data_IF_237345648969
#
_entry.id   IF_237345648969
#
_cell.length_a   1.000
_cell.length_b   1.000
_cell.length_c   1.000
_cell.angle_alpha   90.00
_cell.angle_beta   90.00
_cell.angle_gamma   90.00
#
_symmetry.space_group_name_H-M   'P 1'
#
loop_
_entity.id
_entity.type
_entity.pdbx_description
1 polymer ?
#
# COMPACT_ATOMS: atom_id res chain seq x y z
N UNK A 1 4.45 -45.82 7.09
CA UNK A 1 5.11 -44.69 6.54
C UNK A 1 3.76 -44.13 6.48
N UNK A 2 3.46 -43.33 7.64
CA UNK A 2 1.97 -42.80 7.35
C UNK A 2 2.29 -40.98 6.95
N UNK A 3 3.47 -41.16 5.79
CA UNK A 3 3.37 -39.63 5.18
C UNK A 3 2.44 -39.20 4.16
N UNK A 4 1.00 -39.80 3.60
CA UNK A 4 0.27 -39.24 3.10
C UNK A 4 -1.09 -38.27 3.61
N UNK A 5 -1.75 -38.98 5.20
CA UNK A 5 -2.52 -37.77 5.49
C UNK A 5 -2.02 -36.56 5.86
N UNK A 6 -1.02 -36.31 6.67
CA UNK A 6 -0.69 -34.85 7.18
C UNK A 6 -0.60 -33.94 6.25
N UNK A 7 0.07 -34.66 4.80
CA UNK A 7 -0.40 -33.24 4.00
C UNK A 7 -1.31 -33.14 3.34
N UNK A 8 -2.54 -33.83 3.07
CA UNK A 8 -3.84 -33.68 2.74
C UNK A 8 -4.65 -32.90 4.14
N UNK A 9 -4.06 -33.26 5.33
CA UNK A 9 -4.40 -32.54 6.25
C UNK A 9 -4.62 -30.99 6.03
N UNK A 10 -2.92 -30.95 6.12
CA UNK A 10 -2.26 -29.38 5.68
C UNK A 10 -2.93 -28.64 5.08
N UNK A 11 -3.24 -29.38 3.90
CA UNK A 11 -3.98 -28.75 2.59
C UNK A 11 -5.52 -28.17 2.48
N UNK A 12 -6.08 -28.81 3.12
CA UNK A 12 -7.16 -28.66 3.60
C UNK A 12 -7.97 -27.56 4.57
N UNK A 13 -7.05 -27.15 5.53
CA UNK A 13 -6.93 -26.12 6.61
C UNK A 13 -6.46 -25.38 5.64
N UNK A 14 -5.23 -25.26 5.09
CA UNK A 14 -5.19 -23.78 3.95
C UNK A 14 -5.55 -23.52 3.20
N UNK A 15 -6.49 -24.57 2.46
CA UNK A 15 -7.73 -24.06 1.58
C UNK A 15 -8.62 -23.57 2.11
N UNK A 16 -9.28 -23.84 3.25
CA UNK A 16 -10.23 -23.19 4.54
C UNK A 16 -10.00 -21.78 4.65
N UNK A 17 -8.99 -21.42 5.49
CA UNK A 17 -8.38 -20.41 5.60
C UNK A 17 -8.24 -19.46 4.40
N UNK A 18 -7.70 -19.51 3.47
CA UNK A 18 -7.49 -19.10 2.10
C UNK A 18 -9.32 -18.69 1.55
N UNK A 19 -10.31 -19.72 1.99
CA UNK A 19 -11.48 -19.00 0.92
C UNK A 19 -12.02 -18.23 2.25
N UNK A 20 -12.28 -18.46 3.47
CA UNK A 20 -12.87 -17.61 4.35
C UNK A 20 -11.66 -16.54 4.22
N UNK A 21 -10.45 -15.86 4.28
CA UNK A 21 -10.10 -14.48 4.23
C UNK A 21 -10.87 -13.85 2.99
N UNK A 22 -10.58 -14.36 1.67
CA UNK A 22 -11.57 -14.03 0.29
C UNK A 22 -12.93 -13.86 0.23
N UNK A 23 -13.73 -14.96 1.41
CA UNK A 23 -15.10 -14.41 1.69
C UNK A 23 -15.20 -13.18 2.53
N UNK A 24 -14.13 -13.04 3.68
CA UNK A 24 -13.98 -11.35 4.36
C UNK A 24 -13.87 -10.84 3.34
N UNK A 25 -13.04 -10.51 2.29
CA UNK A 25 -12.34 -9.01 1.63
C UNK A 25 -13.80 -9.12 0.54
N UNK A 26 -13.93 -10.33 0.30
CA UNK A 26 -15.60 -10.08 -0.72
C UNK A 26 -16.97 -9.24 -0.27
N UNK A 27 -17.20 -9.60 1.15
CA UNK A 27 -18.02 -8.98 2.27
C UNK A 27 -17.95 -7.05 2.14
N UNK A 28 -16.62 -7.05 2.65
CA UNK A 28 -15.98 -5.92 2.93
C UNK A 28 -16.24 -5.04 1.55
N UNK A 29 -15.92 -5.78 0.37
CA UNK A 29 -16.06 -5.29 -0.80
C UNK A 29 -17.21 -4.62 -1.38
N UNK A 30 -18.59 -5.58 -0.91
CA UNK A 30 -19.94 -5.38 -0.96
C UNK A 30 -20.39 -4.32 -0.06
N UNK A 31 -19.71 -4.24 1.01
CA UNK A 31 -20.31 -3.28 1.99
C UNK A 31 -19.14 -1.98 1.80
N UNK A 32 -18.53 -1.84 0.82
CA UNK A 32 -17.88 -0.25 0.49
C UNK A 32 -18.98 -0.09 -0.66
N UNK A 33 -19.11 -0.89 -1.48
CA UNK A 33 -20.20 -0.89 -2.82
C UNK A 33 -21.74 0.18 -2.39
N UNK A 34 -22.04 -0.54 -1.18
CA UNK A 34 -23.16 -0.15 -0.40
C UNK A 34 -23.00 0.96 0.12
N UNK A 35 -21.58 1.42 0.56
CA UNK A 35 -21.79 2.86 1.51
C UNK A 35 -21.55 2.23 2.58
N UNK A 36 -21.92 1.04 3.48
CA UNK A 36 -21.56 1.46 4.52
C UNK A 36 -20.71 0.48 5.70
N UNK A 37 -19.36 -0.04 4.52
CA UNK A 37 -17.86 0.22 4.97
C UNK A 37 -16.99 0.86 5.85
N UNK A 38 -16.82 0.33 6.85
CA UNK A 38 -16.21 1.68 8.12
C UNK A 38 -15.69 2.67 7.63
N UNK A 39 -15.78 3.26 8.02
CA UNK A 39 -15.59 5.26 8.14
C UNK A 39 -14.22 5.49 8.76
N UNK A 40 -14.66 5.22 9.79
CA UNK A 40 -13.82 5.58 11.52
C UNK A 40 -12.42 4.69 11.38
N UNK A 41 -11.49 5.10 11.90
CA UNK A 41 -10.27 3.82 12.25
C UNK A 41 -10.53 4.02 13.80
N UNK A 42 -10.25 2.80 14.37
CA UNK A 42 -9.90 3.22 15.78
C UNK A 42 -8.63 2.33 16.22
N UNK A 43 -7.75 3.59 17.21
CA UNK A 43 -5.91 2.89 16.99
C UNK A 43 -5.94 1.62 17.43
N UNK A 44 -5.52 0.64 17.24
CA UNK A 44 -5.41 -1.03 17.13
C UNK A 44 -6.05 -1.23 16.20
N UNK A 45 -6.66 -1.20 15.22
CA UNK A 45 -7.09 -1.91 14.26
C UNK A 45 -6.48 -2.43 13.23
N UNK A 46 -6.35 -3.24 12.44
CA UNK A 46 -6.21 -3.89 11.40
C UNK A 46 -6.54 -2.95 10.21
N UNK A 47 -6.06 -2.98 9.30
CA UNK A 47 -6.68 -2.37 8.02
C UNK A 47 -7.67 -2.90 7.45
N UNK A 48 -8.55 -2.57 7.38
CA UNK A 48 -9.97 -3.24 6.83
C UNK A 48 -9.48 -4.19 5.25
N UNK A 49 -9.28 -3.22 4.62
CA UNK A 49 -8.96 -3.88 3.39
C UNK A 49 -7.12 -3.87 2.94
N UNK A 50 -6.53 -4.49 2.85
CA UNK A 50 -4.48 -4.90 2.44
C UNK A 50 -4.67 -4.78 1.18
N UNK A 51 -3.96 -4.02 0.48
CA UNK A 51 -3.14 -4.51 -0.54
C UNK A 51 -3.24 -5.75 -0.96
N UNK A 52 -3.92 -6.13 -2.85
CA UNK A 52 -3.42 -7.37 -3.18
C UNK A 52 -3.32 -7.68 -4.27
N UNK A 53 -2.11 -8.68 -4.70
CA UNK A 53 -2.01 -9.08 -6.17
C UNK A 53 -2.78 -10.06 -6.75
N UNK A 54 -3.46 -11.19 -5.42
CA UNK A 54 -4.42 -12.22 -6.12
C UNK A 54 -5.98 -12.00 -6.36
N UNK A 55 -5.93 -10.89 -5.08
CA UNK A 55 -7.55 -10.93 -5.20
C UNK A 55 -7.83 -8.72 -5.17
N UNK A 56 -7.65 -8.39 -6.49
CA UNK A 56 -8.01 -7.07 -6.49
C UNK A 56 -9.33 -6.54 -6.55
N UNK A 57 -9.57 -5.60 -5.88
CA UNK A 57 -11.06 -4.66 -5.80
C UNK A 57 -11.67 -4.65 -6.82
N UNK A 58 -13.00 -4.92 -6.67
CA UNK A 58 -14.08 -4.38 -7.74
C UNK A 58 -13.73 -2.86 -8.57
N UNK A 59 -13.51 -1.92 -8.11
CA UNK A 59 -13.15 -0.77 -8.30
C UNK A 59 -11.65 0.12 -8.70
N UNK A 60 -11.15 0.20 -9.44
CA UNK A 60 -9.92 0.69 -9.90
C UNK A 60 -10.16 2.26 -9.75
N UNK A 61 -8.94 2.87 -9.13
CA UNK A 61 -8.95 4.40 -8.80
C UNK A 61 -7.86 4.90 -9.42
N UNK A 62 -8.00 5.86 -10.45
CA UNK A 62 -7.14 6.97 -10.83
C UNK A 62 -5.94 7.66 -9.80
N UNK A 63 -5.02 7.86 -9.75
CA UNK A 63 -4.02 7.97 -8.93
C UNK A 63 -4.18 10.32 -9.28
N UNK A 64 -4.05 10.65 -8.24
CA UNK A 64 -3.58 11.82 -8.56
C UNK A 64 -2.73 12.28 -7.82
N UNK A 65 -2.21 13.55 -8.29
CA UNK A 65 -0.82 13.96 -7.57
C UNK A 65 -0.60 14.19 -5.90
N UNK A 66 0.33 13.59 -5.81
CA UNK A 66 0.72 13.56 -3.95
C UNK A 66 0.04 12.40 -3.65
N UNK A 67 -0.67 11.62 -4.53
CA UNK A 67 -1.24 10.22 -3.84
C UNK A 67 -0.09 8.92 -3.44
N UNK A 68 -0.46 8.39 -2.19
CA UNK A 68 0.00 7.52 -1.67
C UNK A 68 0.32 6.25 -2.36
N UNK A 69 1.37 5.75 -2.46
CA UNK A 69 1.00 4.18 -3.43
C UNK A 69 1.90 2.95 -2.80
N UNK A 70 1.62 2.10 -3.27
CA UNK A 70 2.61 0.44 -2.79
C UNK A 70 2.39 -0.51 -3.54
N UNK A 71 3.34 -0.89 -3.73
CA UNK A 71 3.74 -2.43 -4.39
C UNK A 71 4.35 -3.30 -3.38
N UNK A 72 4.15 -4.62 -3.96
CA UNK A 72 4.85 -6.13 -3.71
C UNK A 72 6.10 -5.97 -4.54
N UNK A 73 6.89 -6.16 -3.79
CA UNK A 73 8.49 -7.01 -4.15
C UNK A 73 8.44 -8.39 -3.42
N UNK A 74 8.44 -9.06 -4.52
CA UNK A 74 8.26 -10.99 -4.48
C UNK A 74 7.06 -11.20 -3.98
N UNK A 75 5.91 -10.67 -4.26
CA UNK A 75 4.91 -11.15 -3.31
C UNK A 75 4.47 -10.74 -1.60
N UNK A 76 5.79 -10.21 -0.97
CA UNK A 76 5.54 -10.53 0.13
C UNK A 76 6.24 -8.96 0.84
N UNK A 77 6.70 -8.11 -0.12
CA UNK A 77 7.40 -7.22 0.66
C UNK A 77 6.58 -5.90 0.04
N UNK A 78 5.77 -4.99 0.94
CA UNK A 78 5.76 -3.95 0.07
C UNK A 78 6.83 -2.87 -0.02
N UNK A 79 6.52 -1.71 -0.85
CA UNK A 79 7.33 -0.87 -1.42
C UNK A 79 6.33 0.39 -2.14
N UNK A 80 6.41 1.52 -1.10
CA UNK A 80 5.70 2.41 -1.12
C UNK A 80 6.16 3.65 -2.10
N UNK A 81 5.93 4.54 -2.27
CA UNK A 81 6.34 5.78 -3.40
C UNK A 81 5.09 6.66 -3.10
N UNK A 82 5.03 7.81 -3.85
CA UNK A 82 4.16 8.90 -3.81
C UNK A 82 4.06 9.56 -5.30
N UNK A 83 2.79 9.50 -5.70
CA UNK A 83 2.20 10.00 -7.50
C UNK A 83 2.53 11.23 -7.57
N UNK A 84 3.56 11.14 -8.71
CA UNK A 84 4.10 12.51 -9.33
C UNK A 84 2.58 13.40 -10.40
N UNK A 85 2.92 12.54 -11.66
CA UNK A 85 2.13 12.93 -12.54
C UNK A 85 1.78 11.64 -13.80
N UNK A 86 1.53 11.89 -14.79
CA UNK A 86 1.22 10.88 -16.20
C UNK A 86 2.69 9.86 -16.03
N UNK A 87 2.32 8.56 -15.30
CA UNK A 87 2.68 7.46 -14.94
C UNK A 87 4.21 7.69 -14.25
N UNK A 88 4.21 8.61 -13.59
CA UNK A 88 5.50 8.76 -12.72
C UNK A 88 5.05 8.80 -11.41
N UNK A 89 6.27 8.43 -10.51
CA UNK A 89 6.37 8.90 -9.24
C UNK A 89 7.81 9.03 -8.35
N UNK A 90 7.80 9.17 -7.32
CA UNK A 90 8.50 9.65 -6.93
C UNK A 90 8.55 8.39 -5.25
N UNK A 91 10.28 7.80 -5.29
CA UNK A 91 10.46 6.85 -4.59
C UNK A 91 11.78 6.67 -3.86
N UNK A 92 11.77 6.66 -2.64
CA UNK A 92 13.06 6.07 -1.85
C UNK A 92 13.44 4.76 -2.24
N UNK A 93 14.77 4.64 -3.58
CA UNK A 93 15.40 3.62 -3.55
C UNK A 93 15.85 3.16 -2.82
N UNK A 94 16.44 1.60 -3.13
CA UNK A 94 16.87 1.13 -2.09
C UNK A 94 18.79 1.12 -2.01
N UNK A 95 19.36 2.49 -2.79
CA UNK A 95 20.91 2.95 -2.99
C UNK A 95 20.20 4.09 -1.81
N UNK A 96 19.55 4.65 -1.26
CA UNK A 96 19.47 5.93 -0.84
C UNK A 96 18.93 6.93 -1.42
N UNK A 97 18.91 6.73 -2.89
CA UNK A 97 18.42 7.63 -3.36
C UNK A 97 17.32 7.66 -3.95
N UNK A 98 16.34 9.10 -3.52
CA UNK A 98 15.42 9.83 -3.85
C UNK A 98 15.24 10.11 -5.19
N UNK A 99 14.35 9.58 -6.14
CA UNK A 99 14.15 9.42 -7.60
C UNK A 99 12.58 9.86 -7.99
N UNK A 100 12.23 10.87 -9.30
CA UNK A 100 11.33 10.13 -9.85
C UNK A 100 11.24 9.09 -10.91
N UNK A 101 10.36 8.26 -10.97
CA UNK A 101 10.62 7.15 -12.33
C UNK A 101 9.30 6.59 -12.67
N UNK A 102 9.25 6.09 -13.42
CA UNK A 102 8.26 5.72 -14.32
C UNK A 102 7.71 4.56 -13.62
N UNK A 103 5.81 4.29 -13.31
CA UNK A 103 5.69 2.80 -12.97
C UNK A 103 6.20 2.28 -13.80
N UNK A 104 6.37 1.62 -14.43
CA UNK A 104 7.77 0.62 -15.45
C UNK A 104 8.57 0.14 -14.68
N UNK A 105 9.00 1.44 -14.15
CA UNK A 105 10.61 1.46 -13.35
C UNK A 105 10.17 0.83 -11.83
N UNK A 106 9.19 1.33 -11.80
CA UNK A 106 8.83 1.41 -10.13
C UNK A 106 8.34 -0.40 -10.27
N UNK A 107 7.76 -0.95 -11.09
CA UNK A 107 7.90 -2.20 -11.17
C UNK A 107 8.46 -3.28 -11.48
N UNK A 108 10.05 -2.83 -12.20
CA UNK A 108 10.64 -3.43 -12.84
C UNK A 108 11.77 -4.05 -11.34
N UNK A 109 11.97 -5.32 -11.70
CA UNK A 109 12.53 -6.47 -10.62
C UNK A 109 11.70 -6.52 -9.19
N UNK A 110 10.56 -6.60 -9.68
CA UNK A 110 9.53 -6.65 -8.29
C UNK A 110 8.82 -8.14 -9.02
N UNK A 111 8.19 -8.82 -8.14
CA UNK A 111 7.53 -9.94 -9.13
C UNK A 111 5.91 -9.04 -8.55
N UNK A 112 5.69 -7.56 -8.31
CA UNK A 112 4.63 -6.46 -8.68
C UNK A 112 4.65 -7.00 -9.77
N UNK A 113 2.46 -6.82 -10.31
CA UNK A 113 2.62 -6.21 -11.55
C UNK A 113 1.18 -5.12 -11.42
N UNK A 114 1.33 -4.73 -9.88
CA UNK A 114 -0.39 -4.10 -9.62
C UNK A 114 0.69 -2.69 -8.69
N UNK A 115 0.07 -1.92 -9.06
CA UNK A 115 0.34 -0.56 -8.29
C UNK A 115 -1.19 -0.13 -7.46
N UNK A 116 -1.21 0.08 -5.91
CA UNK A 116 -2.59 0.52 -5.30
C UNK A 116 -2.12 1.36 -4.77
N UNK A 117 -3.41 2.46 -4.23
CA UNK A 117 -3.48 3.60 -4.31
C UNK A 117 -4.14 3.68 -2.78
N UNK A 118 -3.72 4.81 -1.63
CA UNK A 118 -4.16 4.89 -0.39
C UNK A 118 -5.51 5.39 -0.24
N UNK A 119 -6.88 4.90 0.02
CA UNK A 119 -7.81 5.74 -0.46
C UNK A 119 -8.98 5.29 0.98
N UNK A 120 -9.54 6.51 0.97
CA UNK A 120 -10.96 5.72 2.04
C UNK A 120 -12.03 5.15 1.67
N UNK A 121 -13.30 4.77 2.66
CA UNK A 121 -14.15 3.34 2.20
C UNK A 121 -14.93 3.95 0.83
N UNK A 122 -15.18 5.09 0.18
CA UNK A 122 -16.25 5.00 -0.62
C UNK A 122 -15.09 5.70 -1.77
N UNK A 123 -13.79 4.92 -1.92
CA UNK A 123 -12.97 4.83 -2.89
C UNK A 123 -12.23 6.26 -3.59
N UNK A 124 -12.53 7.32 -2.67
CA UNK A 124 -11.45 8.78 -2.56
C UNK A 124 -9.80 8.47 -2.40
N UNK A 125 -9.12 8.85 -3.39
CA UNK A 125 -7.84 8.95 -3.03
C UNK A 125 -7.23 10.01 -1.78
N UNK A 126 -6.70 9.57 -0.84
CA UNK A 126 -6.18 10.07 -0.15
C UNK A 126 -4.81 10.89 -0.17
N UNK A 127 -5.44 12.32 -0.24
CA UNK A 127 -4.15 13.25 -0.79
C UNK A 127 -4.25 14.41 0.19
N UNK A 128 -2.86 15.04 0.78
CA UNK A 128 -2.63 16.18 1.52
C UNK A 128 -2.03 17.26 0.31
N UNK A 129 -2.15 18.33 0.24
CA UNK A 129 -1.64 19.30 -0.86
C UNK A 129 0.09 19.31 -0.56
N UNK A 130 -0.28 19.26 0.58
CA UNK A 130 1.62 20.12 0.98
C UNK A 130 2.37 18.46 0.65
N UNK A 131 1.90 17.48 0.68
CA UNK A 131 2.57 15.91 0.72
C UNK A 131 4.12 15.86 -0.63
N UNK A 132 3.04 16.67 -1.65
CA UNK A 132 3.59 16.60 -3.32
C UNK A 132 4.81 17.55 -3.27
N UNK A 133 4.46 18.87 -3.11
CA UNK A 133 5.86 19.37 -2.75
C UNK A 133 6.76 19.25 -1.79
N UNK A 134 6.74 18.64 -0.83
CA UNK A 134 8.03 17.92 -0.19
C UNK A 134 8.68 16.92 -0.69
N UNK A 135 7.76 16.15 -1.40
CA UNK A 135 8.27 15.13 -2.70
C UNK A 135 8.82 15.50 -3.08
N UNK A 136 8.52 16.08 -4.32
CA UNK A 136 9.69 17.26 -5.39
C UNK A 136 10.60 17.17 -4.36
N UNK A 137 10.77 18.25 -3.62
CA UNK A 137 11.48 18.55 -3.16
C UNK A 137 13.09 18.00 -2.90
N UNK A 138 12.75 16.48 -2.19
CA UNK A 138 13.68 15.63 -1.92
C UNK A 138 13.83 14.99 -3.12
N UNK A 139 13.68 15.16 -4.63
CA UNK A 139 14.03 14.52 -5.66
C UNK A 139 15.28 14.39 -5.60
N UNK A 140 16.67 13.97 -6.15
CA UNK A 140 17.92 14.23 -6.06
C UNK A 140 18.67 14.07 -5.04
N UNK A 141 18.02 14.15 -3.69
CA UNK A 141 18.48 14.25 -2.36
C UNK A 141 18.92 12.47 -1.92
N UNK A 142 19.96 12.41 -1.15
CA UNK A 142 20.51 11.14 -0.08
C UNK A 142 19.62 10.94 0.94
N UNK A 143 19.12 9.53 1.02
CA UNK A 143 18.87 9.63 2.82
C UNK A 143 19.67 7.77 3.09
N UNK A 144 20.35 8.15 4.08
CA UNK A 144 20.74 7.08 4.29
C UNK A 144 19.96 5.85 4.65
N UNK A 145 19.60 4.73 2.88
CA UNK A 145 18.86 3.92 3.11
C UNK A 145 18.76 2.75 4.24
N UNK A 146 18.39 1.97 5.11
CA UNK A 146 17.84 0.89 6.00
C UNK A 146 16.78 0.15 5.89
N UNK A 147 16.27 -1.01 5.72
CA UNK A 147 15.42 -1.94 5.67
C UNK A 147 14.34 -1.93 6.78
N UNK A 148 14.85 -1.67 8.00
CA UNK A 148 13.88 -1.74 9.08
C UNK A 148 14.22 -0.22 9.41
N UNK A 149 14.61 0.44 8.94
CA UNK A 149 14.90 2.63 10.11
C UNK A 149 14.54 3.14 8.93
N UNK A 150 15.36 3.56 7.73
CA UNK A 150 15.45 4.34 6.80
C UNK A 150 14.76 4.02 6.00
N UNK A 151 13.41 3.49 5.38
CA UNK A 151 13.15 2.80 4.31
C UNK A 151 11.72 3.77 4.00
N UNK A 152 11.34 2.93 2.69
CA UNK A 152 10.59 4.07 1.50
C UNK A 152 9.27 4.18 2.44
N UNK A 153 9.02 3.59 3.40
CA UNK A 153 7.29 3.83 4.37
C UNK A 153 7.88 4.87 4.96
N UNK A 154 9.15 5.60 5.43
CA UNK A 154 9.62 6.53 6.47
C UNK A 154 9.78 8.06 5.38
N UNK A 155 10.43 7.57 4.08
CA UNK A 155 9.90 8.36 3.14
C UNK A 155 8.95 9.13 3.05
N UNK A 156 8.04 8.55 2.65
CA UNK A 156 6.55 8.78 2.54
C UNK A 156 5.72 9.59 3.62
N UNK A 157 5.95 9.21 4.83
CA UNK A 157 5.40 9.26 5.96
C UNK A 157 5.97 11.17 6.46
N UNK A 158 7.63 10.92 6.09
CA UNK A 158 8.50 12.63 6.51
C UNK A 158 7.58 13.34 5.09
N UNK A 159 7.40 13.03 4.14
CA UNK A 159 6.89 14.16 3.63
C UNK A 159 5.18 14.05 3.74
N UNK A 160 4.73 13.25 4.28
CA UNK A 160 3.21 14.23 4.67
C UNK A 160 3.55 14.80 5.81
N UNK A 161 4.18 14.00 7.27
CA UNK A 161 3.77 14.82 8.57
C UNK A 161 4.39 15.97 8.73
N UNK A 162 5.59 15.78 7.07
CA UNK A 162 6.91 17.01 7.97
C UNK A 162 7.77 16.65 8.42
N UNK A 163 7.81 14.97 9.24
CA UNK A 163 8.47 14.83 10.44
C UNK A 163 9.75 13.61 10.33
N UNK A 164 10.98 14.08 10.43
CA UNK A 164 11.25 12.76 10.56
C UNK A 164 11.33 11.42 12.19
N UNK A 165 10.58 10.54 11.62
CA UNK A 165 10.17 9.63 12.68
C UNK A 165 10.64 8.28 12.38
N UNK A 166 10.86 7.60 12.54
CA UNK A 166 11.09 5.99 12.48
C UNK A 166 9.34 5.18 12.58
N UNK A 167 9.86 4.20 11.54
CA UNK A 167 8.86 3.92 10.49
C UNK A 167 9.23 2.66 10.45
N UNK A 168 8.94 1.54 11.36
CA UNK A 168 9.81 0.11 10.54
C UNK A 168 8.99 -0.74 9.44
N UNK A 169 7.58 -0.62 9.50
CA UNK A 169 6.57 -1.38 8.89
C UNK A 169 5.85 -0.93 8.19
N UNK A 170 5.28 -1.32 6.92
CA UNK A 170 3.84 -1.25 5.81
C UNK A 170 2.93 -0.73 7.31
N UNK A 171 2.53 -1.66 8.25
CA UNK A 171 1.86 -2.18 9.08
C UNK A 171 1.50 -0.15 9.97
N UNK A 172 2.81 0.08 10.26
CA UNK A 172 2.78 1.11 10.93
C UNK A 172 2.47 2.80 10.33
N UNK A 173 3.05 2.50 8.84
CA UNK A 173 2.77 3.44 7.70
C UNK A 173 0.95 3.09 7.84
N UNK A 174 0.48 2.26 7.95
CA UNK A 174 -0.73 2.37 7.97
C UNK A 174 -1.89 2.90 8.80
N UNK A 175 -0.98 2.37 10.39
CA UNK A 175 -1.86 3.21 11.00
C UNK A 175 -1.91 4.82 11.22
N UNK A 176 -0.28 5.38 10.87
CA UNK A 176 -0.01 6.21 10.64
C UNK A 176 -0.91 7.33 9.93
N UNK A 177 -1.13 7.09 8.96
CA UNK A 177 -1.80 7.30 7.69
C UNK A 177 -3.34 7.55 7.95
N UNK A 178 -3.92 6.23 8.57
CA UNK A 178 -5.48 6.27 9.02
C UNK A 178 -5.56 7.40 10.07
N UNK A 179 -4.66 7.31 11.11
CA UNK A 179 -4.87 8.46 12.15
C UNK A 179 -4.45 9.92 11.63
N UNK A 180 -3.71 10.16 10.71
CA UNK A 180 -3.79 11.29 10.01
C UNK A 180 -5.08 12.01 9.33
N UNK A 181 -5.09 11.03 8.36
CA UNK A 181 -6.47 11.49 8.10
C UNK A 181 -7.73 11.25 8.49
N UNK A 182 -7.62 10.93 9.85
CA UNK A 182 -9.03 10.70 10.82
C UNK A 182 -10.35 9.78 10.44
N UNK A 183 -9.46 9.02 9.54
CA UNK A 183 -10.54 7.30 8.67
C UNK A 183 -9.93 6.31 8.34
N UNK A 184 -10.80 5.56 8.39
CA UNK A 184 -10.34 4.18 7.48
C UNK A 184 -9.37 4.46 6.51
N UNK A 185 -8.02 3.49 6.46
CA UNK A 185 -7.46 3.25 5.19
C UNK A 185 -8.01 2.50 4.55
N UNK A 186 -7.70 2.34 3.15
CA UNK A 186 -8.17 0.95 2.59
C UNK A 186 -7.41 1.33 1.21
N UNK A 187 -7.10 0.12 0.32
CA UNK A 187 -5.95 -0.20 -0.70
C UNK A 187 -6.55 -0.17 -2.00
N UNK A 188 -6.75 0.40 -3.00
CA UNK A 188 -7.55 0.21 -4.17
C UNK A 188 -6.43 0.01 -5.31
N UNK A 189 -6.89 -1.05 -6.33
CA UNK A 189 -5.86 -0.89 -7.57
C UNK A 189 -5.94 -0.26 -8.09
N UNK A 190 -4.34 0.77 -9.13
CA UNK A 190 -4.75 2.08 -9.10
C UNK A 190 -5.03 1.83 -10.87
N UNK A 191 -5.96 2.36 -11.60
CA UNK A 191 -6.44 1.88 -12.86
C UNK A 191 -4.71 3.13 -13.99
N UNK A 192 -4.24 1.61 -14.02
CA UNK A 192 -2.95 2.79 -15.25
C UNK A 192 -3.46 1.44 -16.72
N UNK A 193 -2.97 1.83 -17.40
CA UNK A 193 -2.27 1.22 -18.42
C UNK A 193 -1.24 0.94 -18.63
N UNK A 194 -0.41 -0.13 -17.92
CA UNK A 194 0.60 -0.67 -18.03
C UNK A 194 1.64 -1.30 -18.70
#
# INVERSE_FOLDING_TARGET
>A
MPLPLLWLGGAAIGAVLLADEREKRHQLELKRRKGIAPKTFKEGDHLPLAPSVWQAGHKKVQPQPGSIICCFVYGLIEHTGIWLDEHTLIELHGSGLVRAVSTKRFLAGRTGSKIFVACSHDHQVLVEPAMLEKAQQAIYTYREYDLFDNNCHRFVWSCLSGKEESLSSFNDLNQRLAGYFNQSLYWDEAKLDI
#
